data_IF_343462465310
#
_entry.id   IF_343462465310
#
_cell.length_a   1.000
_cell.length_b   1.000
_cell.length_c   1.000
_cell.angle_alpha   90.00
_cell.angle_beta   90.00
_cell.angle_gamma   90.00
#
_symmetry.space_group_name_H-M   'P 1'
#
loop_
_entity.id
_entity.type
_entity.pdbx_description
1 polymer ?
#
# COMPACT_ATOMS: atom_id res chain seq x y z
N UNK A 1 6.73 5.03 34.41
CA UNK A 1 7.68 4.04 34.27
C UNK A 1 8.07 3.71 33.36
N UNK A 2 8.43 4.78 32.39
CA UNK A 2 9.32 4.25 31.07
C UNK A 2 10.50 5.14 30.82
N UNK A 3 11.27 4.12 29.84
CA UNK A 3 12.74 3.76 29.90
C UNK A 3 13.28 5.01 30.58
N UNK A 4 14.37 4.47 31.58
CA UNK A 4 15.61 6.12 31.95
C UNK A 4 16.34 6.21 30.73
N UNK A 5 16.67 5.57 29.81
CA UNK A 5 17.79 5.18 28.88
C UNK A 5 17.59 5.93 27.32
N UNK A 6 17.72 6.89 27.01
CA UNK A 6 17.37 7.51 25.71
C UNK A 6 17.83 6.53 24.46
N UNK A 7 18.31 5.98 24.24
CA UNK A 7 18.73 4.98 23.17
C UNK A 7 17.16 3.86 22.92
N UNK A 8 16.88 3.47 24.32
CA UNK A 8 15.64 2.49 24.14
C UNK A 8 14.31 3.56 24.07
N UNK A 9 14.36 4.41 24.34
CA UNK A 9 13.30 5.37 23.83
C UNK A 9 13.36 5.65 22.47
N UNK A 10 14.70 6.09 22.08
CA UNK A 10 14.06 6.26 20.81
C UNK A 10 14.06 4.59 19.45
N UNK A 11 14.69 3.55 19.80
CA UNK A 11 14.40 2.36 18.86
C UNK A 11 12.89 2.07 19.30
N UNK A 12 12.16 2.26 20.54
CA UNK A 12 10.49 2.15 20.56
C UNK A 12 9.89 3.07 19.74
N UNK A 13 10.54 4.27 19.75
CA UNK A 13 9.97 5.16 18.76
C UNK A 13 10.15 5.06 17.16
N UNK A 14 11.18 4.39 16.96
CA UNK A 14 11.38 3.96 15.70
C UNK A 14 10.15 2.62 15.32
N UNK A 15 10.12 1.45 16.28
CA UNK A 15 9.84 0.66 15.93
C UNK A 15 7.89 0.91 15.87
N UNK A 16 7.35 1.98 16.73
CA UNK A 16 6.11 2.35 16.69
C UNK A 16 6.10 2.95 14.89
N UNK A 17 7.20 3.80 14.64
CA UNK A 17 7.07 4.81 13.74
C UNK A 17 6.65 3.58 12.43
N UNK A 18 7.62 2.40 12.12
CA UNK A 18 7.65 1.62 11.37
C UNK A 18 6.44 0.58 11.11
N UNK A 19 5.68 0.23 12.40
CA UNK A 19 4.26 0.11 12.47
C UNK A 19 2.95 0.63 11.92
N UNK A 20 3.63 2.03 11.51
CA UNK A 20 2.21 3.11 11.35
C UNK A 20 2.76 2.95 9.62
N UNK A 21 4.13 3.23 9.13
CA UNK A 21 4.61 3.28 7.72
C UNK A 21 3.66 1.74 7.34
N UNK A 22 4.34 0.89 7.78
CA UNK A 22 3.52 -1.01 6.95
C UNK A 22 2.41 -0.75 6.87
N UNK A 23 1.65 0.26 7.87
CA UNK A 23 0.09 0.18 7.83
C UNK A 23 -0.07 0.94 7.78
N UNK A 24 -0.20 2.03 6.79
CA UNK A 24 -0.32 3.18 6.37
C UNK A 24 -1.89 2.76 5.53
N UNK A 25 -2.07 2.49 4.74
CA UNK A 25 -2.73 1.58 3.67
C UNK A 25 -4.06 1.03 4.00
N UNK A 26 -4.03 0.12 5.72
CA UNK A 26 -5.02 0.10 6.54
C UNK A 26 -6.26 0.62 6.83
N UNK A 27 -6.14 2.10 6.60
CA UNK A 27 -7.18 2.87 6.63
C UNK A 27 -8.21 2.99 5.13
N UNK A 28 -7.81 2.25 4.16
CA UNK A 28 -8.45 2.22 3.10
C UNK A 28 -8.93 1.14 2.63
N UNK A 29 -8.53 0.27 4.13
CA UNK A 29 -9.45 -1.40 3.79
C UNK A 29 -10.92 -1.44 4.54
N UNK A 30 -11.33 -0.44 4.98
CA UNK A 30 -12.79 -0.19 5.37
C UNK A 30 -13.66 -0.27 4.32
N UNK A 31 -13.31 0.33 2.95
CA UNK A 31 -13.78 0.35 1.74
C UNK A 31 -14.04 -0.92 1.08
N UNK A 32 -12.66 -1.46 1.25
CA UNK A 32 -12.39 -2.50 0.18
C UNK A 32 -12.59 -3.82 0.82
N UNK A 33 -13.49 -4.85 0.45
CA UNK A 33 -13.79 -6.10 0.94
C UNK A 33 -12.56 -7.18 0.37
N UNK A 34 -11.59 -6.69 0.48
CA UNK A 34 -10.81 -7.58 -0.28
C UNK A 34 -10.00 -9.06 1.14
N UNK A 35 -10.38 -10.36 0.50
CA UNK A 35 -10.19 -11.37 1.63
C UNK A 35 -8.39 -11.48 2.03
N UNK A 36 -7.16 -10.66 1.48
CA UNK A 36 -6.02 -11.19 1.50
C UNK A 36 -5.59 -9.86 2.83
N UNK A 37 -6.24 -8.86 2.69
CA UNK A 37 -6.16 -7.64 3.76
C UNK A 37 -5.97 -8.08 4.86
N UNK A 38 -6.44 -8.79 6.10
CA UNK A 38 -6.39 -9.66 7.36
C UNK A 38 -4.86 -10.71 7.25
N UNK A 39 -4.15 -10.83 6.27
CA UNK A 39 -2.36 -11.58 5.90
C UNK A 39 -1.62 -10.51 5.93
N UNK A 40 -1.90 -9.48 5.68
CA UNK A 40 -1.02 -8.46 4.96
C UNK A 40 -0.79 -7.02 6.10
N UNK A 41 -2.18 -6.89 6.51
CA UNK A 41 -2.04 -6.14 7.98
C UNK A 41 -2.45 -6.22 9.29
N UNK A 42 -1.69 -5.93 9.78
CA UNK A 42 -1.93 -6.01 11.50
C UNK A 42 -3.02 -6.03 11.82
N UNK A 43 -3.62 -6.74 12.79
CA UNK A 43 -5.03 -7.44 13.16
C UNK A 43 -5.37 -5.68 14.26
N UNK A 44 -6.83 -5.41 13.83
CA UNK A 44 -7.72 -4.50 14.73
C UNK A 44 -7.25 -4.24 15.99
N UNK A 45 -6.91 -5.54 17.20
CA UNK A 45 -6.65 -5.69 18.35
C UNK A 45 -5.37 -5.32 19.00
N UNK A 46 -4.27 -5.50 17.90
CA UNK A 46 -3.01 -4.77 18.00
C UNK A 46 -2.78 -3.45 18.18
N UNK A 47 -3.96 -2.44 16.66
CA UNK A 47 -3.40 -1.58 16.75
C UNK A 47 -4.66 -0.75 17.73
N UNK A 48 -5.39 -0.69 18.07
CA UNK A 48 -6.06 -0.32 19.20
C UNK A 48 -5.58 -0.30 20.82
N UNK A 49 -4.50 -1.41 20.95
CA UNK A 49 -3.52 -1.36 22.35
C UNK A 49 -2.80 -0.15 22.18
N UNK A 50 -1.92 -0.38 20.66
CA UNK A 50 -1.18 0.70 20.04
C UNK A 50 -1.52 2.17 20.68
N UNK A 51 -2.62 2.31 19.86
CA UNK A 51 -3.44 4.00 20.06
C UNK A 51 -3.93 3.68 21.94
N UNK A 52 -3.91 3.48 22.60
CA UNK A 52 -4.24 3.52 24.00
C UNK A 52 -2.76 3.87 24.51
N UNK A 53 -1.80 2.53 24.18
CA UNK A 53 -0.27 3.03 24.40
C UNK A 53 0.17 4.67 23.93
N UNK A 54 -0.50 5.00 23.22
CA UNK A 54 0.08 6.20 22.35
C UNK A 54 -0.97 7.36 23.08
N UNK A 55 -1.89 6.57 23.54
CA UNK A 55 -2.51 8.31 24.14
C UNK A 55 -2.40 8.33 25.30
N UNK A 56 -1.74 6.89 26.24
CA UNK A 56 -1.14 7.18 27.63
C UNK A 56 0.20 8.14 27.20
N UNK A 57 0.44 7.77 26.21
CA UNK A 57 2.09 8.79 26.22
C UNK A 57 1.94 10.19 26.04
N UNK A 58 0.65 10.67 25.02
CA UNK A 58 0.65 11.86 24.82
C UNK A 58 -0.67 12.53 25.58
N UNK A 59 -0.95 11.69 27.30
CA UNK A 59 -1.75 12.41 28.05
C UNK A 59 -1.50 13.20 28.87
N UNK A 60 0.04 13.41 29.03
CA UNK A 60 0.56 14.81 30.54
C UNK A 60 1.28 15.81 29.32
N UNK A 61 0.97 15.74 27.69
CA UNK A 61 0.90 16.69 27.21
C UNK A 61 -0.53 17.35 26.66
N UNK A 62 -1.55 16.36 27.20
CA UNK A 62 -3.02 17.27 26.86
C UNK A 62 -3.83 17.45 27.79
N UNK A 63 -3.04 17.42 29.02
CA UNK A 63 -3.59 18.03 30.47
C UNK A 63 -3.61 19.91 30.00
N UNK A 64 -5.16 19.81 30.43
CA UNK A 64 -5.47 21.70 30.19
C UNK A 64 -4.26 22.41 31.34
N UNK A 65 -3.86 23.32 31.03
CA UNK A 65 -2.75 23.98 31.49
C UNK A 65 -1.41 23.53 32.64
N UNK A 66 -0.98 21.87 31.24
CA UNK A 66 0.28 21.44 31.75
C UNK A 66 1.31 22.61 30.82
N UNK A 67 2.26 22.72 31.70
CA UNK A 67 3.49 23.82 30.74
C UNK A 67 4.30 23.12 29.90
N UNK A 68 3.64 21.87 29.77
CA UNK A 68 4.41 20.65 28.35
C UNK A 68 3.85 20.98 27.11
N UNK A 69 2.61 21.35 26.91
CA UNK A 69 1.81 21.88 26.29
C UNK A 69 2.69 22.62 24.91
N UNK A 70 4.02 22.81 25.20
CA UNK A 70 5.09 24.18 24.43
C UNK A 70 5.63 22.74 23.72
N UNK A 71 5.64 21.68 24.32
CA UNK A 71 7.60 20.86 24.20
C UNK A 71 7.16 20.26 22.66
N UNK A 72 6.38 20.79 22.09
CA UNK A 72 6.19 19.42 20.94
C UNK A 72 7.12 20.96 19.81
N UNK A 73 8.31 20.48 19.60
CA UNK A 73 9.04 20.95 18.58
C UNK A 73 8.21 20.24 16.93
N UNK A 74 7.23 21.94 16.35
CA UNK A 74 6.91 21.42 15.29
C UNK A 74 8.12 21.56 14.03
N UNK A 75 9.07 20.57 13.89
CA UNK A 75 10.44 20.38 13.77
C UNK A 75 10.78 19.02 13.48
N UNK A 76 9.88 18.21 13.28
CA UNK A 76 10.13 16.37 12.84
C UNK A 76 10.04 16.69 11.32
N UNK A 77 11.08 16.85 10.70
CA UNK A 77 10.69 16.45 9.06
C UNK A 77 12.17 16.80 8.30
N UNK A 78 13.44 17.48 9.34
CA UNK A 78 14.04 18.45 8.50
C UNK A 78 15.72 17.41 8.49
N UNK A 79 15.69 16.75 9.78
CA UNK A 79 17.06 16.19 9.94
C UNK A 79 17.40 14.69 9.50
N UNK A 80 16.34 14.29 8.67
CA UNK A 80 16.38 12.44 8.34
C UNK A 80 16.81 12.44 7.03
N UNK A 81 16.83 13.39 6.35
CA UNK A 81 17.19 13.55 4.72
C UNK A 81 19.01 14.29 4.33
N UNK A 82 19.34 14.64 4.89
CA UNK A 82 20.70 15.24 4.93
C UNK A 82 21.06 16.15 3.65
N UNK A 83 20.17 16.83 3.02
CA UNK A 83 20.49 17.24 1.86
C UNK A 83 19.94 19.01 2.05
N UNK A 84 20.08 19.00 3.49
CA UNK A 84 18.92 20.91 3.46
C UNK A 84 20.23 22.26 4.00
N UNK A 85 21.41 22.58 3.74
CA UNK A 85 22.32 23.38 3.86
C UNK A 85 22.21 24.47 2.83
N UNK A 86 21.91 24.24 1.58
CA UNK A 86 22.06 24.70 0.31
C UNK A 86 20.52 25.61 0.02
N UNK A 87 19.58 25.33 0.93
CA UNK A 87 17.90 25.55 0.24
C UNK A 87 17.51 26.36 0.35
N UNK A 88 17.95 26.81 2.21
CA UNK A 88 17.40 27.28 3.20
C UNK A 88 17.08 28.84 3.15
N UNK A 89 18.48 29.45 2.12
CA UNK A 89 18.78 30.59 1.78
C UNK A 89 18.36 31.63 1.12
N UNK A 90 17.21 30.80 0.06
CA UNK A 90 17.03 31.56 -1.05
C UNK A 90 15.48 31.94 -0.92
N UNK A 91 14.81 31.26 -0.41
CA UNK A 91 13.17 31.09 -0.23
C UNK A 91 12.59 32.00 0.30
N UNK A 92 13.17 32.26 1.88
CA UNK A 92 12.46 33.11 3.31
C UNK A 92 11.00 32.98 3.43
N UNK A 93 10.83 31.32 3.07
CA UNK A 93 9.04 30.52 3.58
C UNK A 93 9.06 29.88 4.37
N UNK A 94 8.89 30.04 5.62
CA UNK A 94 8.12 28.77 6.49
C UNK A 94 7.17 27.56 6.21
N UNK A 95 7.69 26.82 5.86
CA UNK A 95 6.88 25.74 5.06
C UNK A 95 6.14 24.81 6.08
N UNK A 96 6.39 24.83 7.27
CA UNK A 96 5.40 23.67 8.15
C UNK A 96 4.22 23.65 8.26
N UNK A 97 3.98 25.24 8.07
CA UNK A 97 2.37 25.78 8.85
C UNK A 97 1.29 25.20 7.76
N UNK A 98 2.00 24.78 6.36
CA UNK A 98 0.89 25.07 5.13
C UNK A 98 0.46 23.84 5.30
N UNK A 99 1.03 22.91 5.50
CA UNK A 99 0.20 21.51 5.36
C UNK A 99 -0.96 21.02 6.63
N UNK A 100 -0.55 21.82 8.16
CA UNK A 100 -1.83 21.67 8.41
C UNK A 100 -2.80 22.32 8.46
N UNK A 101 -2.31 23.75 7.67
CA UNK A 101 -3.73 24.57 7.61
C UNK A 101 -4.95 24.00 6.13
N UNK A 102 -4.00 22.74 5.73
CA UNK A 102 -4.36 22.25 4.33
C UNK A 102 -5.28 21.04 5.15
N UNK A 103 -4.70 20.82 5.84
CA UNK A 103 -5.59 19.27 6.41
C UNK A 103 -6.77 19.67 7.37
N UNK A 104 -6.83 20.79 7.52
CA UNK A 104 -7.62 21.06 8.70
C UNK A 104 -8.72 22.10 8.17
N UNK A 105 -8.43 22.43 6.59
CA UNK A 105 -9.24 22.98 5.64
C UNK A 105 -10.12 21.87 4.77
N UNK A 106 -9.32 20.81 4.49
CA UNK A 106 -9.70 19.74 3.91
C UNK A 106 -10.76 18.81 4.46
N UNK A 107 -10.96 18.71 5.97
CA UNK A 107 -11.75 18.22 6.74
C UNK A 107 -12.86 18.57 6.44
N UNK A 108 -13.96 18.29 5.44
CA UNK A 108 -15.57 18.30 5.28
C UNK A 108 -15.92 17.76 6.80
N UNK A 109 -15.78 17.07 7.57
CA UNK A 109 -16.85 16.48 8.45
C UNK A 109 -16.78 17.59 9.65
N UNK A 110 -15.54 18.21 9.72
CA UNK A 110 -14.89 18.80 11.24
C UNK A 110 -15.06 20.23 11.15
N UNK A 111 -14.24 20.91 9.81
CA UNK A 111 -14.22 22.32 9.76
C UNK A 111 -15.76 22.75 8.76
N UNK A 112 -15.82 23.62 9.89
CA UNK A 112 -16.94 24.73 10.11
C UNK A 112 -16.95 26.51 10.25
N UNK A 113 -16.51 26.94 9.04
CA UNK A 113 -16.51 28.51 9.07
C UNK A 113 -17.33 29.32 10.17
N UNK A 114 -17.92 28.83 10.98
CA UNK A 114 -19.25 29.45 11.69
C UNK A 114 -18.23 29.31 13.26
N UNK A 115 -17.89 28.29 13.35
CA UNK A 115 -17.68 27.82 14.77
C UNK A 115 -15.81 28.51 15.12
N UNK A 116 -15.44 29.07 14.08
CA UNK A 116 -14.31 30.56 14.66
C UNK A 116 -14.77 31.74 15.31
N UNK A 117 -15.59 32.41 14.78
CA UNK A 117 -16.54 33.53 15.35
C UNK A 117 -16.92 33.40 16.81
N UNK A 118 -17.59 32.18 17.07
CA UNK A 118 -18.30 31.20 18.44
C UNK A 118 -16.87 31.79 19.34
N UNK A 119 -15.90 30.92 18.86
CA UNK A 119 -14.43 30.20 19.35
C UNK A 119 -13.90 31.76 20.05
N UNK A 120 -13.88 32.79 19.27
CA UNK A 120 -13.64 34.26 19.55
C UNK A 120 -14.15 34.78 20.63
N UNK A 121 -15.57 35.00 20.40
CA UNK A 121 -16.40 35.53 21.33
C UNK A 121 -16.32 34.46 22.62
N UNK A 122 -15.93 33.05 23.07
CA UNK A 122 -15.40 32.73 24.12
C UNK A 122 -14.53 33.10 25.14
N UNK A 123 -13.19 33.12 24.00
CA UNK A 123 -12.30 33.72 24.21
C UNK A 123 -11.92 35.04 24.78
N UNK A 124 -12.97 35.91 24.48
CA UNK A 124 -12.95 36.56 24.85
C UNK A 124 -13.80 37.22 25.89
N UNK A 125 -14.46 36.47 26.15
CA UNK A 125 -15.56 36.57 27.84
C UNK A 125 -14.49 35.48 28.80
N UNK A 126 -13.77 34.83 28.39
CA UNK A 126 -12.44 34.42 29.46
C UNK A 126 -11.84 35.09 29.68
N UNK A 127 -11.58 36.39 29.28
CA UNK A 127 -10.77 37.16 29.44
C UNK A 127 -9.46 36.69 28.90
N UNK A 128 -9.08 35.79 27.69
CA UNK A 128 -7.89 35.42 27.10
C UNK A 128 -7.04 36.89 26.36
N UNK A 129 -5.69 36.43 26.72
CA UNK A 129 -4.70 37.60 26.68
C UNK A 129 -4.98 37.98 24.40
N UNK A 130 -5.05 39.39 24.57
CA UNK A 130 -5.81 40.16 23.29
C UNK A 130 -5.16 39.63 22.34
N UNK A 131 -3.65 39.64 22.24
CA UNK A 131 -2.60 39.62 20.89
C UNK A 131 -2.60 38.16 20.74
N UNK A 132 -3.18 36.97 21.49
CA UNK A 132 -3.05 35.79 21.40
C UNK A 132 -4.51 35.36 20.40
N UNK A 133 -5.93 36.60 20.89
CA UNK A 133 -7.18 36.23 19.72
C UNK A 133 -6.71 37.07 18.32
N UNK A 134 -5.91 37.87 18.80
CA UNK A 134 -5.48 38.21 16.87
C UNK A 134 -5.21 37.50 16.55
N UNK A 135 -3.64 36.93 16.67
CA UNK A 135 -2.92 35.63 16.18
C UNK A 135 -4.33 34.93 15.50
N UNK A 136 -4.89 34.18 16.84
CA UNK A 136 -6.25 33.30 16.02
C UNK A 136 -7.04 33.87 14.90
N UNK A 137 -7.56 35.08 14.81
CA UNK A 137 -8.42 35.96 13.79
C UNK A 137 -7.44 35.79 12.42
N UNK A 138 -6.35 36.22 12.72
CA UNK A 138 -5.41 36.49 11.44
C UNK A 138 -5.03 34.89 11.23
N UNK A 139 -5.25 33.71 11.45
CA UNK A 139 -5.33 32.04 11.22
C UNK A 139 -6.75 31.79 10.85
N UNK A 140 -7.64 32.44 11.41
CA UNK A 140 -9.19 32.62 10.42
C UNK A 140 -8.98 33.22 8.88
N UNK A 141 -8.69 34.17 9.07
CA UNK A 141 -8.73 34.95 7.47
C UNK A 141 -7.38 34.25 6.75
N UNK A 142 -6.63 33.56 7.42
CA UNK A 142 -5.57 32.59 6.38
C UNK A 142 -6.43 31.07 5.89
N UNK A 143 -7.02 30.41 6.80
CA UNK A 143 -7.91 28.83 6.48
C UNK A 143 -9.09 29.60 5.56
N UNK A 144 -9.72 30.54 5.61
CA UNK A 144 -10.93 31.31 4.69
C UNK A 144 -10.43 31.49 3.28
N UNK A 145 -9.23 31.81 2.88
CA UNK A 145 -8.61 32.28 1.99
C UNK A 145 -8.04 31.35 0.91
N UNK A 146 -7.38 29.74 1.68
CA UNK A 146 -7.33 29.09 1.42
C UNK A 146 -8.13 27.70 1.14
N UNK A 147 -9.39 27.84 1.65
CA UNK A 147 -10.66 27.35 1.43
C UNK A 147 -11.46 27.67 -0.46
N UNK A 148 -11.24 29.31 -0.24
CA UNK A 148 -11.52 29.80 -1.45
C UNK A 148 -10.44 29.82 -2.47
N UNK A 149 -9.11 29.64 -2.25
CA UNK A 149 -8.37 29.13 -3.52
C UNK A 149 -8.37 28.04 -4.11
N UNK A 150 -8.55 26.60 -2.83
CA UNK A 150 -9.03 25.43 -2.93
C UNK A 150 -10.37 25.44 -4.26
N UNK A 151 -11.29 25.80 -3.93
CA UNK A 151 -12.73 26.16 -4.82
C UNK A 151 -12.70 26.30 -5.66
N UNK A 152 -11.54 27.06 -6.00
CA UNK A 152 -11.51 27.42 -7.52
C UNK A 152 -10.48 26.75 -8.06
N UNK A 153 -9.57 25.57 -7.53
CA UNK A 153 -8.96 24.46 -8.25
C UNK A 153 -9.95 23.53 -8.30
N UNK A 154 -11.14 23.25 -7.99
CA UNK A 154 -12.01 22.23 -8.12
C UNK A 154 -12.42 22.19 -9.76
N UNK A 155 -13.12 23.96 -10.14
CA UNK A 155 -13.31 24.49 -11.05
C UNK A 155 -12.46 24.09 -12.22
N UNK A 156 -10.86 24.00 -12.28
CA UNK A 156 -9.88 23.82 -13.12
C UNK A 156 -9.67 23.02 -14.15
N UNK A 157 -9.87 22.81 -15.43
CA UNK A 157 -9.31 21.56 -16.47
C UNK A 157 -7.93 20.96 -15.25
N UNK A 158 -7.90 19.60 -15.29
CA UNK A 158 -6.70 19.05 -14.71
C UNK A 158 -5.42 19.08 -15.17
N UNK A 159 -4.89 19.69 -16.59
CA UNK A 159 -3.77 20.64 -16.98
C UNK A 159 -2.89 21.34 -16.26
N UNK A 160 -4.00 22.15 -15.28
CA UNK A 160 -3.37 23.23 -14.63
C UNK A 160 -3.14 22.63 -13.37
N UNK A 161 -3.22 21.68 -13.07
CA UNK A 161 -3.57 21.15 -11.53
C UNK A 161 -2.28 20.78 -11.48
N UNK A 162 -0.97 20.73 -10.47
CA UNK A 162 -0.08 20.11 -9.84
C UNK A 162 0.11 18.76 -10.21
N UNK A 163 0.61 17.66 -10.77
CA UNK A 163 0.68 16.64 -10.49
C UNK A 163 0.76 15.62 -8.85
N UNK A 164 1.09 16.54 -7.94
CA UNK A 164 1.40 15.80 -6.77
C UNK A 164 0.54 16.34 -6.07
N UNK A 165 0.25 17.46 -5.83
CA UNK A 165 -0.48 18.12 -4.96
C UNK A 165 -2.06 18.49 -5.60
N UNK A 166 -2.59 18.12 -6.23
CA UNK A 166 -3.84 18.69 -6.90
C UNK A 166 -3.92 20.11 -7.12
N UNK A 167 -3.53 21.20 -6.60
CA UNK A 167 -3.47 22.20 -6.61
C UNK A 167 -3.12 22.98 -7.61
N UNK A 168 -3.96 24.17 -8.07
CA UNK A 168 -3.68 25.05 -8.99
C UNK A 168 -2.37 25.83 -9.27
N UNK A 169 -1.70 25.29 -10.35
CA UNK A 169 -0.15 25.51 -10.26
C UNK A 169 -0.54 26.92 -10.76
N UNK A 170 0.66 28.56 -9.75
CA UNK A 170 0.66 29.64 -10.04
C UNK A 170 1.29 29.90 -11.65
N UNK A 171 2.63 28.87 -11.48
CA UNK A 171 3.75 29.24 -12.58
C UNK A 171 4.68 27.87 -12.69
N UNK A 172 4.37 27.51 -13.43
CA UNK A 172 4.37 26.11 -14.22
C UNK A 172 6.34 26.09 -14.34
N UNK A 173 6.99 25.45 -14.41
CA UNK A 173 7.80 25.28 -14.32
C UNK A 173 8.51 24.61 -15.06
N UNK A 174 8.58 24.36 -16.42
CA UNK A 174 8.84 23.14 -17.36
C UNK A 174 9.89 22.43 -16.97
N UNK A 175 9.77 21.34 -16.18
CA UNK A 175 11.54 20.45 -15.77
C UNK A 175 11.32 19.30 -17.16
N UNK A 176 12.41 20.08 -18.04
CA UNK A 176 13.20 19.43 -19.19
C UNK A 176 13.45 17.54 -18.62
N UNK A 177 12.92 17.03 -17.90
CA UNK A 177 12.63 15.43 -17.51
C UNK A 177 11.62 14.76 -17.36
N UNK A 178 12.15 13.54 -18.81
CA UNK A 178 10.66 12.96 -18.66
C UNK A 178 10.31 12.49 -17.33
N UNK A 179 9.38 12.92 -16.53
CA UNK A 179 8.39 12.26 -14.87
C UNK A 179 7.36 13.07 -14.57
N UNK A 180 6.26 12.78 -14.97
CA UNK A 180 4.93 13.26 -14.21
C UNK A 180 3.91 12.62 -14.44
N UNK A 181 3.62 12.04 -16.12
CA UNK A 181 2.47 11.44 -16.44
C UNK A 181 2.95 9.56 -15.59
N UNK A 182 3.79 9.52 -14.82
CA UNK A 182 4.13 8.15 -14.73
C UNK A 182 3.60 7.78 -13.34
N UNK A 183 3.14 8.71 -12.06
CA UNK A 183 3.07 8.44 -11.05
C UNK A 183 1.48 7.96 -10.55
N UNK A 184 0.48 8.40 -11.53
CA UNK A 184 -1.05 7.93 -11.54
C UNK A 184 -1.18 6.76 -12.48
N UNK A 185 -0.32 5.77 -12.77
CA UNK A 185 -0.28 4.19 -12.62
C UNK A 185 -0.20 3.20 -11.73
N UNK A 186 0.09 3.62 -10.34
CA UNK A 186 -0.49 2.71 -9.64
C UNK A 186 -1.48 2.19 -9.09
N UNK A 187 -2.12 1.08 -9.29
CA UNK A 187 -3.37 0.56 -9.23
C UNK A 187 -4.26 0.16 -10.74
N UNK A 188 -4.38 0.70 -11.57
CA UNK A 188 -4.63 0.62 -13.04
C UNK A 188 -3.60 -1.10 -13.40
N UNK A 189 -4.16 -2.31 -12.55
CA UNK A 189 -3.47 -3.35 -13.27
C UNK A 189 -3.96 -3.46 -14.87
N UNK A 190 -2.52 -3.56 -15.48
CA UNK A 190 -3.18 -3.25 -16.91
C UNK A 190 -3.63 -4.59 -17.24
N UNK A 191 -4.27 -4.34 -18.30
CA UNK A 191 -5.42 -5.70 -18.65
C UNK A 191 -4.75 -7.04 -18.98
N UNK A 192 -3.41 -7.24 -18.94
CA UNK A 192 -2.52 -8.26 -19.02
C UNK A 192 -2.43 -8.73 -18.13
N UNK A 193 -2.24 -8.06 -16.81
CA UNK A 193 -1.75 -7.93 -15.40
C UNK A 193 -3.23 -8.90 -14.83
N UNK A 194 -4.25 -8.15 -15.18
CA UNK A 194 -5.49 -8.94 -14.50
C UNK A 194 -5.59 -10.10 -15.19
N UNK A 195 -5.45 -10.33 -16.75
CA UNK A 195 -5.55 -11.70 -16.97
C UNK A 195 -4.59 -13.06 -16.46
N UNK A 196 -3.58 -12.63 -16.18
CA UNK A 196 -2.39 -13.48 -15.52
C UNK A 196 -3.28 -13.38 -14.55
N UNK A 197 -3.40 -12.90 -13.32
CA UNK A 197 -3.70 -13.01 -12.32
C UNK A 197 -5.00 -14.68 -12.31
N UNK A 198 -6.14 -14.24 -12.97
CA UNK A 198 -7.49 -15.10 -13.69
C UNK A 198 -6.76 -16.43 -13.99
N UNK A 199 -6.04 -16.49 -15.01
CA UNK A 199 -5.32 -17.78 -15.00
C UNK A 199 -4.54 -18.35 -14.17
N UNK A 200 -4.06 -17.60 -13.29
CA UNK A 200 -2.95 -18.21 -12.24
C UNK A 200 -4.03 -18.68 -11.36
N UNK A 201 -5.46 -18.11 -11.09
CA UNK A 201 -6.73 -18.73 -10.18
C UNK A 201 -7.10 -19.81 -10.55
N UNK A 202 -7.46 -20.10 -12.06
CA UNK A 202 -8.20 -21.03 -12.56
C UNK A 202 -6.92 -22.48 -12.89
N UNK A 203 -5.49 -21.57 -12.84
CA UNK A 203 -4.91 -22.78 -12.97
C UNK A 203 -4.86 -23.51 -11.51
N UNK A 204 -5.10 -22.79 -10.09
CA UNK A 204 -4.71 -23.47 -9.09
C UNK A 204 -6.08 -24.03 -8.60
N UNK A 205 -6.89 -23.49 -8.77
CA UNK A 205 -8.41 -24.16 -9.21
C UNK A 205 -8.58 -25.82 -9.38
N UNK A 206 -7.79 -26.13 -10.81
CA UNK A 206 -8.05 -26.87 -11.27
C UNK A 206 -6.79 -27.77 -10.32
N UNK A 207 -5.69 -27.32 -10.07
CA UNK A 207 -5.16 -28.30 -9.33
C UNK A 207 -5.15 -29.17 -8.35
N UNK A 208 -6.42 -27.99 -7.15
CA UNK A 208 -7.15 -28.38 -5.96
C UNK A 208 -8.27 -29.80 -6.56
N UNK A 209 -8.93 -29.14 -7.86
CA UNK A 209 -9.69 -30.41 -7.73
C UNK A 209 -9.26 -31.62 -8.29
N UNK A 210 -8.00 -31.46 -9.29
CA UNK A 210 -7.34 -32.79 -8.97
C UNK A 210 -6.79 -33.38 -8.67
N UNK A 211 -6.78 -32.83 -7.12
CA UNK A 211 -6.29 -33.35 -6.10
C UNK A 211 -6.80 -33.69 -4.90
N UNK A 212 -8.10 -33.05 -4.80
CA UNK A 212 -9.33 -33.91 -4.66
C UNK A 212 -10.01 -35.01 -5.10
N UNK A 213 -9.63 -35.30 -6.61
CA UNK A 213 -10.01 -36.33 -7.38
C UNK A 213 -8.79 -37.71 -7.18
N UNK A 214 -7.68 -37.08 -7.12
CA UNK A 214 -6.37 -38.27 -6.52
C UNK A 214 -6.45 -38.51 -5.04
N UNK A 215 -6.86 -38.03 -4.04
CA UNK A 215 -7.68 -38.43 -2.91
C UNK A 215 -8.72 -39.39 -2.81
N UNK A 216 -9.59 -39.07 -3.51
CA UNK A 216 -11.34 -40.11 -3.54
C UNK A 216 -11.30 -40.63 -4.40
N UNK A 217 -10.88 -40.58 -5.49
CA UNK A 217 -11.51 -40.79 -7.01
C UNK A 217 -11.08 -42.04 -7.04
N UNK A 218 -9.48 -42.06 -7.17
CA UNK A 218 -8.71 -43.01 -7.64
C UNK A 218 -8.70 -44.24 -6.87
N UNK A 219 -9.21 -45.43 -7.77
CA UNK A 219 -9.21 -46.77 -7.19
C UNK A 219 -8.16 -47.20 -6.27
N UNK A 220 -8.80 -48.56 -5.12
CA UNK A 220 -7.97 -48.79 -4.20
C UNK A 220 -6.81 -49.78 -5.38
N UNK A 221 -7.16 -49.78 -6.09
CA UNK A 221 -6.44 -51.39 -6.76
C UNK A 221 -5.51 -50.55 -7.82
N UNK A 222 -5.25 -49.37 -7.94
CA UNK A 222 -4.59 -48.98 -9.00
C UNK A 222 -2.77 -48.54 -7.84
N UNK A 223 -2.21 -49.06 -8.70
CA UNK A 223 -0.57 -49.38 -8.42
C UNK A 223 -0.20 -48.29 -7.93
N UNK A 224 0.65 -48.23 -6.69
CA UNK A 224 1.57 -46.93 -5.95
C UNK A 224 2.09 -46.45 -6.41
N UNK A 225 2.99 -46.68 -7.90
CA UNK A 225 3.51 -45.59 -9.05
C UNK A 225 2.62 -44.77 -9.24
N UNK A 226 1.47 -45.29 -9.86
CA UNK A 226 0.48 -44.59 -10.46
C UNK A 226 -0.29 -43.21 -9.51
N UNK A 227 0.00 -43.77 -8.59
CA UNK A 227 -1.02 -42.95 -7.40
C UNK A 227 0.22 -42.00 -6.97
N UNK A 228 1.77 -42.15 -6.72
CA UNK A 228 2.95 -41.00 -6.76
C UNK A 228 3.10 -40.58 -7.69
N UNK A 229 2.80 -40.38 -9.48
CA UNK A 229 3.18 -40.43 -10.63
C UNK A 229 1.96 -38.83 -10.43
N UNK A 230 0.79 -39.52 -9.83
CA UNK A 230 -0.57 -38.65 -9.87
C UNK A 230 0.05 -37.34 -8.99
N UNK A 231 0.21 -37.70 -7.67
CA UNK A 231 0.67 -36.83 -6.25
C UNK A 231 1.92 -36.02 -6.82
N UNK A 232 2.59 -36.55 -7.68
CA UNK A 232 3.91 -35.89 -8.46
C UNK A 232 3.60 -34.22 -9.19
N UNK A 233 2.44 -34.94 -10.25
CA UNK A 233 1.99 -34.10 -10.98
C UNK A 233 1.15 -33.01 -10.55
N UNK A 234 0.10 -33.21 -9.46
CA UNK A 234 -0.09 -32.44 -8.18
C UNK A 234 0.58 -31.41 -7.52
N UNK A 235 1.64 -32.18 -7.16
CA UNK A 235 2.80 -31.06 -6.83
C UNK A 235 3.55 -29.66 -7.73
N UNK A 236 3.78 -30.65 -8.68
CA UNK A 236 4.32 -29.39 -10.03
C UNK A 236 3.15 -28.96 -10.24
N UNK A 237 1.69 -28.89 -10.64
CA UNK A 237 0.34 -27.87 -10.77
C UNK A 237 0.93 -26.94 -9.73
N UNK A 238 0.43 -27.04 -8.86
CA UNK A 238 -0.05 -26.16 -7.48
C UNK A 238 1.30 -25.45 -7.65
N UNK A 239 2.64 -26.27 -7.36
CA UNK A 239 3.76 -25.26 -7.31
C UNK A 239 3.98 -23.63 -8.57
N UNK A 240 3.58 -24.72 -9.96
CA UNK A 240 3.81 -23.56 -10.73
C UNK A 240 2.50 -22.58 -10.63
N UNK A 241 1.63 -22.88 -10.62
CA UNK A 241 -0.12 -22.16 -10.41
C UNK A 241 0.34 -21.02 -9.39
N UNK A 242 1.11 -21.52 -8.43
CA UNK A 242 1.28 -20.27 -6.94
C UNK A 242 2.64 -19.53 -7.78
N UNK A 243 3.63 -19.85 -8.58
CA UNK A 243 4.42 -19.09 -9.16
C UNK A 243 4.02 -18.06 -10.63
N UNK A 244 2.73 -18.34 -11.09
CA UNK A 244 2.14 -17.81 -12.11
C UNK A 244 1.77 -16.80 -11.23
N UNK A 245 1.02 -16.66 -9.71
CA UNK A 245 0.84 -15.21 -9.28
C UNK A 245 1.97 -13.98 -9.09
N UNK A 246 3.05 -14.57 -8.85
CA UNK A 246 4.11 -13.85 -8.76
C UNK A 246 4.73 -12.87 -10.38
N UNK A 247 4.08 -13.59 -11.61
CA UNK A 247 4.34 -13.15 -13.15
C UNK A 247 3.78 -11.87 -12.92
N UNK A 248 2.47 -11.16 -12.64
CA UNK A 248 2.30 -10.07 -12.60
C UNK A 248 3.61 -8.53 -11.92
N UNK A 249 4.48 -9.68 -11.11
CA UNK A 249 5.24 -8.45 -10.76
C UNK A 249 7.12 -8.29 -11.73
N UNK A 250 6.64 -9.15 -12.49
CA UNK A 250 8.21 -9.24 -13.58
C UNK A 250 8.01 -8.69 -15.14
N UNK A 251 8.92 -8.09 -15.60
CA UNK A 251 9.01 -6.68 -16.56
C UNK A 251 8.03 -7.03 -17.75
N UNK A 252 8.40 -8.56 -18.07
CA UNK A 252 7.61 -9.10 -19.32
C UNK A 252 6.69 -9.97 -19.03
N UNK A 253 5.49 -10.13 -18.15
CA UNK A 253 4.85 -10.55 -18.07
C UNK A 253 3.97 -11.83 -19.48
N UNK A 254 3.87 -10.95 -20.37
CA UNK A 254 3.48 -11.24 -21.41
C UNK A 254 4.31 -12.83 -22.66
N UNK A 255 5.84 -12.76 -21.91
CA UNK A 255 6.36 -14.01 -22.22
C UNK A 255 6.39 -15.02 -20.99
N UNK A 256 6.54 -14.66 -20.04
CA UNK A 256 6.89 -15.72 -18.91
C UNK A 256 5.42 -16.09 -18.87
N UNK A 257 3.88 -16.18 -18.98
CA UNK A 257 2.91 -16.48 -18.64
C UNK A 257 2.62 -17.76 -19.37
N UNK A 258 2.37 -17.76 -20.91
CA UNK A 258 2.45 -18.88 -21.93
C UNK A 258 3.82 -19.95 -21.76
N UNK A 259 4.57 -19.57 -21.13
CA UNK A 259 6.28 -20.05 -20.78
C UNK A 259 5.47 -21.16 -19.68
N UNK A 260 4.99 -20.69 -18.49
CA UNK A 260 4.60 -21.96 -17.43
C UNK A 260 3.40 -21.92 -17.86
N UNK A 261 2.43 -21.48 -18.39
CA UNK A 261 0.91 -22.64 -18.99
C UNK A 261 1.07 -23.39 -19.74
N UNK A 262 2.20 -23.65 -20.93
CA UNK A 262 2.14 -24.41 -21.75
C UNK A 262 3.02 -25.55 -21.44
N UNK A 263 4.31 -24.92 -20.29
CA UNK A 263 4.81 -26.07 -19.51
C UNK A 263 3.74 -26.75 -18.94
N UNK A 264 3.08 -26.38 -17.75
CA UNK A 264 2.45 -26.79 -17.17
C UNK A 264 1.38 -27.44 -17.41
N UNK A 265 0.60 -27.77 -18.78
CA UNK A 265 -0.56 -28.53 -19.73
C UNK A 265 0.75 -29.43 -20.53
N UNK A 266 1.80 -29.49 -21.00
CA UNK A 266 2.79 -30.17 -21.39
C UNK A 266 3.38 -30.98 -20.25
N UNK A 267 3.51 -30.47 -19.62
CA UNK A 267 4.79 -31.73 -18.13
C UNK A 267 3.29 -32.35 -17.19
N UNK A 268 2.55 -31.44 -16.60
CA UNK A 268 1.30 -32.46 -16.05
C UNK A 268 0.32 -33.51 -16.70
N UNK A 269 -0.05 -32.58 -17.49
CA UNK A 269 -1.66 -33.05 -18.33
C UNK A 269 -1.18 -34.89 -18.94
N UNK A 270 0.15 -34.78 -19.37
CA UNK A 270 0.59 -36.02 -19.98
C UNK A 270 0.83 -37.27 -18.69
N UNK A 271 1.16 -36.51 -17.68
CA UNK A 271 1.23 -37.56 -16.51
C UNK A 271 0.10 -37.89 -15.93
N UNK A 272 -1.02 -36.59 -15.39
CA UNK A 272 -2.37 -37.06 -14.92
C UNK A 272 -3.25 -37.91 -15.99
N UNK A 273 -2.84 -38.07 -17.59
CA UNK A 273 -3.52 -38.99 -18.43
C UNK A 273 -2.94 -40.26 -18.22
N UNK A 274 -1.25 -40.11 -17.78
CA UNK A 274 -0.76 -41.91 -17.59
C UNK A 274 -1.30 -41.92 -16.39
N UNK A 275 -1.71 -41.45 -15.43
CA UNK A 275 -1.88 -42.20 -14.03
C UNK A 275 -3.37 -42.32 -14.23
N UNK A 276 -4.30 -42.09 -15.14
CA UNK A 276 -5.96 -42.14 -14.76
C UNK A 276 -5.76 -43.58 -16.28
N UNK A 277 -5.15 -43.47 -17.01
CA UNK A 277 -5.28 -44.48 -18.35
C UNK A 277 -4.73 -45.70 -18.52
N UNK A 278 -3.56 -45.67 -17.35
CA UNK A 278 -2.37 -46.06 -17.48
C UNK A 278 -1.48 -46.66 -18.72
N UNK A 279 -1.86 -45.52 -19.60
CA UNK A 279 -1.19 -46.02 -21.07
C UNK A 279 -0.22 -44.53 -21.03
N UNK A 280 1.32 -44.86 -21.77
CA UNK A 280 2.16 -44.77 -22.28
C UNK A 280 2.47 -43.44 -23.01
N UNK A 281 1.44 -43.36 -23.97
CA UNK A 281 1.80 -42.74 -25.40
C UNK A 281 2.36 -41.27 -25.53
N UNK A 282 1.59 -40.41 -24.51
CA UNK A 282 2.13 -39.46 -24.25
C UNK A 282 3.35 -38.96 -23.04
N UNK A 283 4.31 -40.08 -22.88
CA UNK A 283 5.17 -39.68 -21.84
C UNK A 283 6.30 -39.36 -22.82
N UNK A 284 6.51 -39.19 -23.96
CA UNK A 284 7.51 -38.70 -24.78
C UNK A 284 7.27 -37.15 -25.05
N UNK A 285 6.15 -36.01 -24.19
CA UNK A 285 5.17 -35.07 -24.54
C UNK A 285 5.94 -34.21 -23.36
N UNK A 286 6.45 -35.38 -21.72
CA UNK A 286 6.72 -34.56 -20.75
C UNK A 286 7.63 -33.98 -20.83
N UNK A 287 8.86 -34.40 -21.55
CA UNK A 287 10.29 -33.48 -21.21
C UNK A 287 10.30 -31.87 -21.78
N UNK A 288 9.24 -31.87 -23.09
CA UNK A 288 9.70 -30.47 -23.07
C UNK A 288 9.03 -29.62 -22.67
N UNK A 289 7.64 -30.51 -21.85
CA UNK A 289 7.27 -29.35 -20.94
C UNK A 289 8.22 -28.78 -20.05
N UNK A 290 8.54 -30.06 -19.27
CA UNK A 290 9.84 -29.42 -17.92
C UNK A 290 10.91 -28.20 -18.63
N UNK A 291 10.97 -28.40 -19.80
CA UNK A 291 12.04 -27.31 -20.31
C UNK A 291 11.29 -26.19 -20.71
N UNK A 292 9.61 -26.03 -20.95
CA UNK A 292 9.24 -24.74 -20.35
C UNK A 292 9.16 -24.13 -19.33
N UNK A 293 8.82 -25.18 -18.43
CA UNK A 293 8.67 -24.96 -16.92
C UNK A 293 9.94 -23.84 -16.60
N UNK A 294 11.13 -24.78 -16.96
CA UNK A 294 12.77 -23.90 -16.83
C UNK A 294 12.81 -22.67 -17.18
N UNK A 295 12.33 -22.41 -18.52
CA UNK A 295 12.45 -21.59 -19.09
C UNK A 295 11.58 -20.50 -18.54
N UNK A 296 10.67 -20.46 -17.85
CA UNK A 296 9.59 -19.92 -17.27
C UNK A 296 10.15 -19.24 -15.67
N UNK A 297 11.23 -20.40 -15.34
CA UNK A 297 11.37 -19.86 -13.85
C UNK A 297 12.57 -18.81 -14.38
N UNK A 298 13.62 -19.00 -15.71
CA UNK A 298 14.91 -18.15 -15.77
C UNK A 298 14.19 -17.00 -16.73
N UNK A 299 12.91 -16.99 -17.15
CA UNK A 299 12.50 -15.67 -17.68
C UNK A 299 12.27 -14.76 -16.94
N UNK A 300 11.42 -15.13 -15.19
CA UNK A 300 11.37 -14.55 -14.14
C UNK A 300 12.24 -14.02 -13.49
N UNK A 301 13.71 -14.56 -13.83
CA UNK A 301 15.37 -14.23 -13.10
C UNK A 301 16.26 -13.14 -14.35
N UNK A 302 15.76 -12.96 -15.37
CA UNK A 302 16.21 -12.12 -16.59
C UNK A 302 15.35 -11.07 -17.34
N UNK A 303 14.20 -10.76 -16.78
CA UNK A 303 13.11 -9.99 -17.64
C UNK A 303 12.67 -9.64 -16.78
#
# INVERSE_FOLDING_TARGET
MFIKNADAQNDVLQWIGDCFDENHEKSKEWSSNDPLAAVIFVSDGFLINLTVILLNLAKPFAEPYSPKLFKFDLFVSTELTGQAVAFQQKFNCHRPIYNILQYVSNDEMSYNGQLFPQAVEVLQRINYPPERIAEFQKLHERVKTINAEQKQADDAPDEYLDPITSILMRDPVRITHRSSSAMNRGLALSSTMKNCIRLAGLSGALAICLGAYGSHAMKENTSDELRRLFQLAQTYHLLHSAALLAVPFVSRPHITTPLFLGGLTLFCGPIYYHAIRNDTQFRRVTPYGGMLLIAGWLSIAVL
#
